data_IF_371090361547
#
_entry.id   IF_371090361547
#
_cell.length_a   1.000
_cell.length_b   1.000
_cell.length_c   1.000
_cell.angle_alpha   90.00
_cell.angle_beta   90.00
_cell.angle_gamma   90.00
#
_symmetry.space_group_name_H-M   'P 1'
#
loop_
_entity.id
_entity.type
_entity.pdbx_description
1 polymer ?
#
# COMPACT_ATOMS: atom_id res chain seq x y z
N UNK A 1 20.06 3.83 -6.89
CA UNK A 1 19.36 4.83 -6.37
C UNK A 1 17.81 4.30 -6.24
N UNK A 2 17.39 3.30 -5.41
CA UNK A 2 16.63 2.88 -5.08
C UNK A 2 16.92 2.09 -3.32
N UNK A 3 16.32 3.30 -2.28
CA UNK A 3 17.30 2.68 -0.99
C UNK A 3 15.44 2.19 -0.66
N UNK A 4 16.00 0.94 0.72
CA UNK A 4 15.08 0.68 1.23
C UNK A 4 14.27 1.98 2.55
N UNK A 5 13.94 2.75 2.17
CA UNK A 5 13.25 4.06 2.04
C UNK A 5 12.48 3.75 2.89
N UNK A 6 11.50 2.98 2.75
CA UNK A 6 10.49 1.97 3.40
C UNK A 6 10.18 1.11 4.02
N UNK A 7 9.68 0.32 5.27
CA UNK A 7 9.81 -1.09 5.32
C UNK A 7 7.98 -1.49 5.16
N UNK A 8 8.43 -2.61 4.02
CA UNK A 8 7.26 -3.38 3.68
C UNK A 8 6.64 -4.97 4.07
N UNK A 9 5.81 -5.45 3.70
CA UNK A 9 5.81 -6.71 4.38
C UNK A 9 4.72 -7.31 2.38
N UNK A 10 5.34 -8.32 2.34
CA UNK A 10 4.25 -8.91 1.56
C UNK A 10 3.65 -10.11 2.08
N UNK A 11 2.39 -10.39 1.59
CA UNK A 11 1.63 -11.88 2.64
C UNK A 11 0.94 -12.41 1.46
N UNK A 12 1.16 -13.73 1.46
CA UNK A 12 0.38 -14.94 0.73
C UNK A 12 -0.59 -15.23 1.12
N UNK A 13 -2.33 -15.25 1.44
CA UNK A 13 -2.85 -16.05 2.47
C UNK A 13 -3.45 -17.06 1.71
N UNK A 14 -3.57 -17.24 0.26
CA UNK A 14 -3.54 -17.95 -0.65
C UNK A 14 -3.06 -18.09 -2.25
N UNK A 15 -3.33 -18.82 -3.06
CA UNK A 15 -3.33 -19.29 -4.15
C UNK A 15 -3.87 -17.66 -4.89
N UNK A 16 -2.90 -17.03 -5.79
CA UNK A 16 -3.46 -16.06 -6.59
C UNK A 16 -4.32 -14.51 -5.92
N UNK A 17 -3.87 -14.74 -4.59
CA UNK A 17 -3.90 -13.24 -3.49
C UNK A 17 -2.45 -12.89 -2.65
N UNK A 18 -2.32 -11.68 -3.10
CA UNK A 18 -0.80 -11.11 -2.15
C UNK A 18 -1.65 -9.54 -2.13
N UNK A 19 -1.40 -9.51 -0.23
CA UNK A 19 -1.45 -8.88 0.55
C UNK A 19 0.08 -7.91 0.57
N UNK A 20 -0.06 -6.80 0.14
CA UNK A 20 1.04 -5.89 0.60
C UNK A 20 1.25 -4.72 1.25
N UNK A 21 1.91 -4.94 2.48
CA UNK A 21 1.66 -3.38 3.35
C UNK A 21 2.94 -2.70 3.49
N UNK A 22 2.59 -1.51 3.86
CA UNK A 22 3.41 -0.83 3.98
C UNK A 22 3.67 0.01 5.82
N UNK A 23 4.55 -0.62 6.18
CA UNK A 23 4.91 -1.01 7.77
C UNK A 23 5.27 0.25 8.57
N UNK A 24 6.25 1.17 6.99
CA UNK A 24 6.87 2.16 7.77
C UNK A 24 7.04 2.96 6.34
N UNK A 25 5.87 4.22 6.14
CA UNK A 25 6.43 5.26 5.30
C UNK A 25 7.37 6.74 5.64
N UNK A 26 7.96 6.64 4.46
CA UNK A 26 8.95 8.06 5.01
C UNK A 26 7.69 8.92 4.87
N UNK A 27 6.94 9.21 4.47
CA UNK A 27 6.05 10.59 3.90
C UNK A 27 5.19 10.80 5.47
N UNK A 28 4.09 9.30 5.79
CA UNK A 28 3.97 9.81 6.83
C UNK A 28 4.76 9.75 8.37
N UNK A 29 5.83 9.11 8.46
CA UNK A 29 6.89 9.42 9.39
C UNK A 29 7.41 10.77 9.59
N UNK A 30 7.85 11.07 8.35
CA UNK A 30 8.48 12.78 8.27
C UNK A 30 7.28 13.85 9.23
N UNK A 31 6.06 13.50 8.70
CA UNK A 31 4.76 14.33 8.69
C UNK A 31 4.40 14.22 10.51
N UNK A 32 4.04 13.39 10.87
CA UNK A 32 4.40 12.56 12.37
C UNK A 32 5.70 13.25 13.07
N UNK A 33 6.80 13.28 12.77
CA UNK A 33 8.21 14.08 13.62
C UNK A 33 8.11 15.66 13.30
N UNK A 34 6.82 16.28 12.54
CA UNK A 34 6.34 17.68 12.45
C UNK A 34 4.83 18.07 13.41
N UNK A 35 4.44 16.71 14.24
CA UNK A 35 2.92 16.84 14.44
C UNK A 35 2.20 17.04 13.42
N UNK A 36 2.31 16.78 11.84
CA UNK A 36 1.23 16.79 11.23
C UNK A 36 0.48 15.94 11.06
N UNK A 37 -1.07 15.87 10.44
CA UNK A 37 -1.62 15.29 10.22
C UNK A 37 -1.07 14.04 9.21
N UNK A 38 -2.06 12.99 9.23
CA UNK A 38 -1.23 11.78 8.56
C UNK A 38 -1.60 12.22 6.79
N UNK A 39 -1.21 12.10 5.72
CA UNK A 39 -1.32 12.39 4.56
C UNK A 39 -2.06 11.70 3.79
N UNK A 40 -3.49 11.96 2.81
CA UNK A 40 -4.04 11.15 2.37
C UNK A 40 -3.95 10.71 1.27
N UNK A 41 -2.64 9.86 1.20
CA UNK A 41 -2.14 9.02 0.27
C UNK A 41 -3.13 7.96 -0.84
N UNK A 42 -4.32 8.07 -0.45
CA UNK A 42 -4.99 7.03 -0.96
C UNK A 42 -5.49 7.31 -2.84
N UNK A 43 -5.45 8.23 -3.27
CA UNK A 43 -6.15 8.53 -4.29
C UNK A 43 -4.50 8.07 -5.51
N UNK A 44 -3.63 8.40 -4.80
CA UNK A 44 -2.12 8.34 -5.68
C UNK A 44 -1.92 7.08 -5.90
N UNK A 45 -1.53 6.32 -4.40
CA UNK A 45 -1.69 5.09 -4.05
C UNK A 45 -2.77 3.97 -5.32
N UNK A 46 -3.87 4.58 -5.99
CA UNK A 46 -5.09 3.65 -6.29
C UNK A 46 -4.68 3.96 -7.67
N UNK A 47 -4.03 5.31 -8.20
CA UNK A 47 -4.18 5.42 -9.76
C UNK A 47 -2.01 4.40 -9.59
N UNK A 48 -1.43 4.52 -8.41
CA UNK A 48 -0.13 3.73 -9.12
C UNK A 48 -0.37 2.36 -8.61
N UNK A 49 -0.88 1.66 -7.70
CA UNK A 49 -0.81 0.04 -7.59
C UNK A 49 -1.97 -0.52 -8.97
N UNK A 50 -3.13 0.41 -9.19
CA UNK A 50 -3.87 -0.53 -9.66
C UNK A 50 -3.55 -0.38 -11.47
N UNK A 51 -2.81 0.86 -11.46
CA UNK A 51 -1.98 1.13 -13.11
C UNK A 51 -1.03 0.12 -13.19
N UNK A 52 0.07 0.57 -11.82
CA UNK A 52 0.73 -0.49 -12.23
C UNK A 52 0.77 -2.39 -12.37
N UNK A 53 0.38 -2.62 -11.56
CA UNK A 53 -0.53 -4.55 -11.35
C UNK A 53 -1.42 -4.09 -13.17
N UNK A 54 -2.24 -3.61 -13.65
CA UNK A 54 -3.04 -3.67 -14.58
C UNK A 54 -2.22 -3.86 -15.60
N UNK A 55 -1.22 -3.13 -15.63
CA UNK A 55 -0.41 -2.74 -16.96
C UNK A 55 0.64 -4.09 -16.96
N UNK A 56 1.15 -4.91 -15.99
CA UNK A 56 1.67 -6.37 -15.90
C UNK A 56 0.67 -7.29 -16.11
N UNK A 57 -0.61 -7.59 -15.90
CA UNK A 57 -1.62 -8.19 -16.03
C UNK A 57 -2.74 -7.86 -15.75
N UNK A 58 -3.78 -7.48 -17.06
CA UNK A 58 -4.83 -6.96 -16.75
C UNK A 58 -5.85 -7.15 -16.22
N UNK A 59 -5.52 -8.85 -15.35
CA UNK A 59 -6.56 -10.06 -14.76
C UNK A 59 -6.29 -9.49 -13.49
N UNK A 60 -5.38 -8.96 -13.26
CA UNK A 60 -5.14 -8.16 -11.32
C UNK A 60 -5.65 -7.00 -11.47
N UNK A 61 -7.08 -7.75 -10.32
CA UNK A 61 -7.73 -6.58 -9.39
C UNK A 61 -6.50 -6.25 -8.23
N UNK A 62 -6.88 -4.68 -8.21
CA UNK A 62 -6.36 -4.15 -6.98
C UNK A 62 -7.56 -3.80 -6.20
N UNK A 63 -7.31 -3.93 -4.35
CA UNK A 63 -8.28 -3.68 -3.66
C UNK A 63 -7.67 -2.50 -2.59
N UNK A 64 -7.86 -1.51 -1.98
CA UNK A 64 -7.85 -1.04 -0.54
C UNK A 64 -7.89 -1.41 0.52
N UNK A 65 -7.47 -2.08 1.00
CA UNK A 65 -7.92 -2.94 2.40
C UNK A 65 -7.89 -1.78 3.43
N UNK A 66 -6.62 -0.90 3.57
CA UNK A 66 -6.74 0.20 4.46
C UNK A 66 -5.44 1.58 4.33
N UNK A 67 -6.02 2.65 4.19
CA UNK A 67 -5.28 3.92 3.61
C UNK A 67 -5.45 5.09 5.23
N UNK A 68 -3.89 6.04 5.27
CA UNK A 68 -4.26 7.25 5.75
C UNK A 68 -5.02 8.21 5.10
N UNK A 69 -5.63 9.16 5.72
CA UNK A 69 -5.53 9.44 6.99
C UNK A 69 -7.06 8.24 7.68
N UNK A 70 -7.48 7.48 7.08
CA UNK A 70 -8.57 6.67 7.56
C UNK A 70 -7.77 6.01 9.22
N UNK A 71 -8.73 5.04 9.90
CA UNK A 71 -7.88 4.62 11.01
C UNK A 71 -7.34 3.14 10.65
N UNK A 72 -6.00 3.04 10.56
CA UNK A 72 -5.44 2.26 10.45
C UNK A 72 -4.68 1.17 11.76
N UNK A 73 -4.53 -0.22 11.45
CA UNK A 73 -3.49 -0.98 12.65
C UNK A 73 -2.38 0.20 13.09
N UNK A 74 -1.60 -0.45 13.81
CA UNK A 74 -0.31 0.05 14.11
C UNK A 74 0.80 -0.19 13.27
N UNK A 75 0.73 -1.39 12.87
CA UNK A 75 1.71 -2.39 12.32
C UNK A 75 2.07 -1.92 10.81
N UNK A 76 0.65 -1.14 10.30
CA UNK A 76 1.26 -0.71 8.73
C UNK A 76 0.47 0.75 8.43
N UNK A 77 1.10 1.44 7.16
CA UNK A 77 -0.26 2.71 7.16
C UNK A 77 -0.73 2.72 6.04
N UNK A 78 -0.44 1.32 4.90
CA UNK A 78 -1.15 1.35 3.62
C UNK A 78 -1.60 -0.54 3.88
N UNK A 79 -2.54 -1.06 3.31
CA UNK A 79 -2.41 -2.55 2.78
C UNK A 79 -3.29 -2.29 1.81
N UNK A 80 -2.62 -3.13 0.58
CA UNK A 80 -3.07 -3.37 -1.03
C UNK A 80 -3.21 -5.03 -1.09
N UNK A 81 -4.52 -4.81 -1.74
CA UNK A 81 -4.60 -6.78 -1.78
C UNK A 81 -4.37 -6.48 -3.54
N UNK A 82 -3.88 -7.27 -3.92
CA UNK A 82 -4.24 -7.91 -5.48
C UNK A 82 -4.51 -9.31 -5.84
N UNK A 83 -5.43 -9.27 -6.62
CA UNK A 83 -5.93 -10.70 -6.98
C UNK A 83 -5.37 -10.86 -8.39
N UNK A 84 -5.46 -12.16 -8.35
CA UNK A 84 -5.88 -12.71 -10.31
C UNK A 84 -6.92 -13.61 -10.38
N UNK A 85 -7.64 -13.13 -11.34
CA UNK A 85 -8.70 -13.60 -11.58
C UNK A 85 -8.95 -14.83 -12.35
N UNK A 86 -9.27 -15.69 -12.04
CA UNK A 86 -9.47 -16.84 -12.79
C UNK A 86 -9.92 -16.86 -14.45
#
# INVERSE_FOLDING_TARGET
>A
LYSFVNKQEIIEPESGLLIFRMNDCRVQAARKRKNLPDFPCQPVGLVEYSGFARTIDPRIETRCLAWPPDPHPAEYYCAWEFRMKS
#
